data_IF_179199502207
#
_entry.id   IF_179199502207
#
_cell.length_a   1.000
_cell.length_b   1.000
_cell.length_c   1.000
_cell.angle_alpha   90.00
_cell.angle_beta   90.00
_cell.angle_gamma   90.00
#
_symmetry.space_group_name_H-M   'P 1'
#
loop_
_entity.id
_entity.type
_entity.pdbx_description
1 polymer ?
#
# COMPACT_ATOMS: atom_id res chain seq x y z
N UNK A 1 -12.10 20.06 6.72
CA UNK A 1 -12.21 18.28 7.30
C UNK A 1 -12.74 17.37 5.66
N UNK A 2 -12.41 16.32 6.37
CA UNK A 2 -12.93 14.92 4.91
C UNK A 2 -12.59 13.70 5.79
N UNK A 3 -13.85 13.09 4.91
CA UNK A 3 -14.29 11.15 5.20
C UNK A 3 -12.81 10.97 4.68
N UNK A 4 -11.85 9.74 5.30
CA UNK A 4 -10.89 9.51 4.93
C UNK A 4 -11.03 7.56 5.04
N UNK A 5 -10.87 6.92 3.75
CA UNK A 5 -11.32 5.49 4.35
C UNK A 5 -9.71 5.24 3.89
N UNK A 6 -8.92 4.53 5.03
CA UNK A 6 -7.94 3.71 5.05
C UNK A 6 -7.68 1.81 4.90
N UNK A 7 -7.03 1.26 4.13
CA UNK A 7 -6.86 -0.20 4.48
C UNK A 7 -5.89 -0.88 5.03
N UNK A 8 -6.19 -1.63 5.91
CA UNK A 8 -4.98 -1.60 6.79
C UNK A 8 -4.06 -1.18 7.76
N UNK A 9 -4.85 -1.05 8.34
CA UNK A 9 -4.55 0.25 9.46
C UNK A 9 -4.05 -0.72 11.12
N UNK A 10 -4.01 -2.02 10.70
CA UNK A 10 -4.31 -2.94 12.07
C UNK A 10 -2.26 -2.63 12.27
N UNK A 11 -1.73 -2.42 11.42
CA UNK A 11 0.21 -1.95 11.63
C UNK A 11 0.66 -1.07 10.67
N UNK A 12 1.96 -0.68 11.04
CA UNK A 12 2.99 -0.14 10.39
C UNK A 12 2.50 1.06 9.46
N UNK A 13 2.48 1.84 8.49
CA UNK A 13 2.35 2.80 7.92
C UNK A 13 1.00 3.10 7.62
N UNK A 14 0.28 2.30 7.39
CA UNK A 14 -1.63 2.41 7.43
C UNK A 14 -2.17 3.24 8.82
N UNK A 15 -1.45 2.42 9.44
CA UNK A 15 -1.68 2.64 10.98
C UNK A 15 -1.54 4.19 11.97
N UNK A 16 0.07 4.53 10.67
CA UNK A 16 0.54 5.59 11.46
C UNK A 16 -0.05 6.56 10.82
N UNK A 17 -0.29 6.18 9.38
CA UNK A 17 -0.98 7.47 8.50
C UNK A 17 -2.32 7.80 9.02
N UNK A 18 -3.06 6.94 9.37
CA UNK A 18 -4.42 6.97 10.05
C UNK A 18 -4.84 8.11 11.44
N UNK A 19 -3.80 7.27 12.60
CA UNK A 19 -4.05 7.89 13.49
C UNK A 19 -3.06 9.85 13.41
N UNK A 20 -2.11 10.09 12.57
CA UNK A 20 -1.91 11.07 11.67
C UNK A 20 -3.00 12.31 11.38
N UNK A 21 -3.89 11.48 9.97
CA UNK A 21 -5.15 12.52 9.36
C UNK A 21 -5.79 12.67 10.53
N UNK A 22 -5.95 11.58 11.40
CA UNK A 22 -7.00 11.55 12.48
C UNK A 22 -7.19 13.00 13.00
N UNK A 23 -5.50 13.39 13.86
CA UNK A 23 -5.20 13.86 15.05
C UNK A 23 -5.07 15.51 14.07
N UNK A 24 -5.16 15.40 12.81
CA UNK A 24 -4.76 16.80 11.68
C UNK A 24 -6.89 16.97 11.46
N UNK A 25 -7.71 16.39 12.51
CA UNK A 25 -9.06 16.54 12.39
C UNK A 25 -9.90 15.81 11.30
N UNK A 26 -8.98 14.83 10.27
CA UNK A 26 -9.98 14.62 9.56
C UNK A 26 -10.78 13.39 10.51
N UNK A 27 -11.83 12.88 9.77
CA UNK A 27 -12.45 11.38 10.14
C UNK A 27 -11.97 10.79 9.32
N UNK A 28 -11.37 9.57 10.12
CA UNK A 28 -10.95 8.08 9.41
C UNK A 28 -11.49 7.01 9.76
N UNK A 29 -12.15 6.61 9.08
CA UNK A 29 -12.01 5.06 8.67
C UNK A 29 -11.13 4.11 8.56
N UNK A 30 -10.61 3.53 9.58
CA UNK A 30 -9.41 2.65 9.97
C UNK A 30 -9.62 1.29 9.79
N UNK A 31 -9.15 0.98 8.86
CA UNK A 31 -9.80 -0.86 7.95
C UNK A 31 -9.07 -1.56 8.65
N UNK A 32 -9.25 -2.49 9.13
CA UNK A 32 -8.00 -3.97 9.44
C UNK A 32 -8.42 -5.18 9.48
N UNK A 33 -7.53 -6.17 8.73
CA UNK A 33 -7.84 -7.30 8.52
C UNK A 33 -8.69 -7.95 9.56
N UNK A 34 -8.83 -7.91 10.86
CA UNK A 34 -9.37 -8.72 11.49
C UNK A 34 -10.00 -8.15 12.91
N UNK A 35 -10.92 -8.31 13.50
CA UNK A 35 -11.60 -7.34 14.64
C UNK A 35 -10.82 -7.32 15.58
N UNK A 36 -10.17 -8.04 15.98
CA UNK A 36 -8.87 -7.75 17.00
C UNK A 36 -7.87 -6.69 16.88
N UNK A 37 -7.76 -6.36 15.84
CA UNK A 37 -6.94 -4.98 15.05
C UNK A 37 -7.93 -4.25 15.51
N UNK A 38 -9.07 -4.08 14.87
CA UNK A 38 -10.01 -2.87 15.09
C UNK A 38 -10.15 -2.34 16.44
N UNK A 39 -10.45 -3.32 17.25
CA UNK A 39 -10.73 -3.25 18.86
C UNK A 39 -9.96 -2.88 19.51
N UNK A 40 -8.03 -2.89 18.99
CA UNK A 40 -7.38 -2.76 19.70
C UNK A 40 -7.13 -1.16 19.32
N UNK A 41 -7.21 -0.98 17.66
CA UNK A 41 -7.23 0.59 17.19
C UNK A 41 -8.10 1.50 17.90
N UNK A 42 -9.79 1.00 18.48
CA UNK A 42 -10.65 1.78 18.67
C UNK A 42 -10.48 2.45 20.29
N UNK A 43 -9.67 1.62 20.72
CA UNK A 43 -9.40 1.69 22.62
C UNK A 43 -8.23 2.96 22.47
N UNK A 44 -7.22 2.98 21.30
CA UNK A 44 -6.55 3.96 21.00
C UNK A 44 -6.90 5.07 20.70
N UNK A 45 -8.13 5.28 20.00
CA UNK A 45 -9.10 6.12 19.44
C UNK A 45 -9.90 7.11 20.69
N UNK A 46 -10.28 6.05 21.36
CA UNK A 46 -10.95 7.05 22.65
C UNK A 46 -10.00 7.56 23.76
N UNK A 47 -8.82 6.68 23.90
CA UNK A 47 -7.67 6.90 24.81
C UNK A 47 -7.43 8.70 24.37
N UNK A 48 -7.34 9.08 22.79
CA UNK A 48 -6.96 10.26 22.47
C UNK A 48 -7.94 11.12 21.29
N UNK A 49 -9.35 10.53 21.98
CA UNK A 49 -10.41 11.46 21.64
C UNK A 49 -10.10 11.89 19.77
N UNK A 50 -9.73 11.26 19.33
CA UNK A 50 -9.37 11.12 17.95
C UNK A 50 -11.06 11.12 16.55
N UNK A 51 -11.44 11.77 15.99
CA UNK A 51 -12.23 11.48 15.01
C UNK A 51 -12.19 10.10 13.97
N UNK A 52 -12.11 9.11 14.65
CA UNK A 52 -11.45 8.13 13.96
C UNK A 52 -12.19 6.68 14.45
N UNK A 53 -13.32 5.89 13.28
CA UNK A 53 -13.76 4.81 13.85
C UNK A 53 -13.19 3.81 13.25
N UNK A 54 -12.81 2.23 13.63
CA UNK A 54 -12.43 1.31 12.98
C UNK A 54 -13.10 0.01 13.67
N UNK A 55 -12.77 -0.91 12.06
CA UNK A 55 -13.67 -2.05 12.03
C UNK A 55 -13.06 -2.88 11.02
N UNK A 56 -13.50 -4.25 10.81
CA UNK A 56 -12.86 -5.49 10.22
C UNK A 56 -13.48 -5.32 8.43
N UNK A 57 -12.02 -5.18 8.03
CA UNK A 57 -12.85 -5.08 6.53
C UNK A 57 -11.53 -5.69 5.86
N UNK A 58 -11.39 -7.25 5.79
CA UNK A 58 -10.78 -7.97 5.09
C UNK A 58 -10.63 -7.78 3.65
N UNK A 59 -10.17 -7.10 2.82
CA UNK A 59 -9.98 -6.79 1.77
C UNK A 59 -10.14 -7.75 0.58
N UNK A 60 -9.92 -9.15 0.99
CA UNK A 60 -10.23 -10.78 0.59
C UNK A 60 -12.25 -11.10 0.30
N UNK A 61 -12.70 -10.56 1.62
CA UNK A 61 -13.79 -10.78 1.75
C UNK A 61 -14.75 -10.02 1.02
N UNK A 62 -15.35 -10.09 0.33
CA UNK A 62 -16.64 -9.37 -0.63
C UNK A 62 -17.61 -8.45 -0.04
N UNK A 63 -17.89 -9.57 1.13
CA UNK A 63 -18.88 -8.45 2.12
C UNK A 63 -18.00 -7.43 2.75
N UNK A 64 -17.18 -7.63 3.23
CA UNK A 64 -16.61 -6.67 4.27
C UNK A 64 -16.35 -5.51 2.96
N UNK A 65 -15.83 -5.47 1.41
CA UNK A 65 -15.78 -4.29 0.90
C UNK A 65 -17.29 -3.93 0.52
N UNK A 66 -17.89 -4.40 0.54
CA UNK A 66 -19.41 -4.09 0.75
C UNK A 66 -19.67 -3.09 1.59
N UNK A 67 -18.88 -3.28 3.18
CA UNK A 67 -19.84 -1.66 4.51
C UNK A 67 -19.52 -0.66 3.60
N UNK A 68 -18.42 -0.05 2.74
CA UNK A 68 -18.34 0.90 2.87
C UNK A 68 -18.91 1.51 1.68
N UNK A 69 -19.51 0.71 0.89
CA UNK A 69 -20.22 1.31 -0.20
C UNK A 69 -21.60 3.04 -0.06
N UNK A 70 -21.92 2.70 1.12
CA UNK A 70 -22.71 3.78 1.25
C UNK A 70 -22.17 5.01 2.63
N UNK A 71 -20.53 4.83 3.03
CA UNK A 71 -19.87 6.10 3.38
C UNK A 71 -19.51 6.93 2.58
N UNK A 72 -19.82 8.33 3.33
CA UNK A 72 -19.10 9.46 2.47
C UNK A 72 -18.39 9.62 2.23
N UNK A 73 -17.29 8.71 1.45
CA UNK A 73 -15.84 8.76 1.57
C UNK A 73 -15.61 10.18 0.45
N UNK A 74 -14.69 10.59 1.23
CA UNK A 74 -13.76 12.21 0.06
C UNK A 74 -12.76 11.17 -0.53
N UNK A 75 -11.74 10.56 0.37
CA UNK A 75 -10.56 10.05 0.57
C UNK A 75 -10.42 8.19 0.58
N UNK A 76 -10.18 7.70 -1.22
CA UNK A 76 -9.86 6.34 -0.18
C UNK A 76 -8.28 6.11 -0.34
N UNK A 77 -7.81 5.40 0.06
CA UNK A 77 -6.40 5.08 0.53
C UNK A 77 -6.32 3.16 0.45
N UNK A 78 -5.94 2.81 -0.53
CA UNK A 78 -5.85 1.65 -0.42
C UNK A 78 -4.13 1.22 -0.43
N UNK A 79 -4.13 1.12 0.95
CA UNK A 79 -2.80 0.66 1.68
C UNK A 79 -3.12 -0.63 2.13
N UNK A 80 -3.38 -1.39 1.98
CA UNK A 80 -3.60 -2.40 3.00
C UNK A 80 -2.77 -3.76 1.51
N UNK A 81 -1.70 -4.65 2.05
CA UNK A 81 -0.83 -5.28 0.90
C UNK A 81 -0.49 -6.55 1.56
N UNK A 82 0.12 -7.51 0.97
CA UNK A 82 0.94 -8.61 1.83
C UNK A 82 1.86 -8.32 0.85
N UNK A 83 2.87 -8.93 1.25
CA UNK A 83 4.41 -9.55 0.36
C UNK A 83 4.76 -10.92 0.61
N UNK A 84 5.20 -10.91 -0.77
CA UNK A 84 5.72 -12.39 -0.96
C UNK A 84 7.24 -12.77 -2.41
N UNK A 85 8.01 -13.92 -2.18
CA UNK A 85 8.76 -13.28 -2.36
C UNK A 85 9.60 -14.77 -2.79
N UNK A 86 10.67 -14.90 -3.57
CA UNK A 86 11.46 -16.47 -3.99
C UNK A 86 11.60 -16.01 -5.54
N UNK A 87 12.11 -17.33 -6.08
CA UNK A 87 12.37 -17.32 -7.38
C UNK A 87 11.31 -17.66 -8.40
N UNK A 88 11.03 -17.00 -9.06
CA UNK A 88 10.40 -17.35 -9.92
C UNK A 88 9.78 -18.52 -10.72
N UNK A 89 11.52 -18.83 -10.86
CA UNK A 89 12.05 -20.19 -11.88
C UNK A 89 11.30 -21.34 -10.91
N UNK A 90 10.61 -21.38 -9.82
CA UNK A 90 10.18 -22.72 -8.73
C UNK A 90 9.40 -21.88 -7.91
N UNK A 91 8.98 -20.90 -7.74
CA UNK A 91 7.70 -20.57 -6.73
C UNK A 91 6.03 -20.94 -7.42
N UNK A 92 5.73 -21.62 -6.52
CA UNK A 92 3.82 -21.45 -6.68
C UNK A 92 3.51 -20.82 -6.71
N UNK A 93 2.61 -20.63 -8.53
CA UNK A 93 1.81 -19.30 -8.72
C UNK A 93 0.96 -19.13 -8.12
N UNK A 94 0.03 -19.96 -7.42
CA UNK A 94 -1.41 -19.79 -6.09
C UNK A 94 -0.78 -18.53 -5.36
N UNK A 95 0.82 -18.51 -4.86
CA UNK A 95 1.22 -17.33 -3.96
C UNK A 95 1.47 -16.14 -5.03
N UNK A 96 1.77 -16.19 -6.06
CA UNK A 96 0.95 -15.03 -6.86
C UNK A 96 0.09 -14.44 -7.45
N UNK A 97 -1.05 -15.66 -7.45
CA UNK A 97 -2.03 -15.32 -7.86
C UNK A 97 -2.82 -14.71 -5.73
N UNK A 98 -2.67 -15.04 -4.74
CA UNK A 98 -3.25 -14.89 -3.88
C UNK A 98 -1.89 -13.20 -3.25
N UNK A 99 -1.15 -12.54 -3.96
CA UNK A 99 -0.47 -11.65 -3.75
C UNK A 99 -1.12 -10.60 -4.98
N UNK A 100 -1.74 -10.80 -6.08
CA UNK A 100 -2.38 -10.20 -7.02
C UNK A 100 -3.56 -9.53 -6.52
N UNK A 101 -4.62 -11.41 -5.95
CA UNK A 101 -5.68 -10.74 -5.31
C UNK A 101 -5.78 -9.92 -4.81
N UNK A 102 -4.57 -9.81 -3.55
CA UNK A 102 -5.00 -8.77 -2.38
C UNK A 102 -4.40 -7.63 -2.44
N UNK A 103 -3.22 -7.46 -3.68
CA UNK A 103 -2.60 -6.61 -3.86
C UNK A 103 -3.36 -5.28 -5.18
N UNK A 104 -4.07 -6.01 -6.09
CA UNK A 104 -4.71 -5.79 -7.36
C UNK A 104 -5.63 -5.63 -7.27
N UNK A 105 -6.20 -6.81 -7.42
CA UNK A 105 -8.18 -6.86 -8.00
C UNK A 105 -8.86 -6.77 -6.54
N UNK A 106 -8.18 -6.62 -5.48
CA UNK A 106 -8.90 -6.32 -4.47
C UNK A 106 -9.13 -4.52 -4.39
N UNK A 107 -8.28 -4.28 -3.92
CA UNK A 107 -7.95 -2.53 -4.07
C UNK A 107 -8.95 -2.08 -5.83
N UNK A 108 -8.92 -2.49 -6.66
CA UNK A 108 -9.66 -2.44 -7.70
C UNK A 108 -10.85 -1.88 -7.63
N UNK A 109 -11.59 -3.48 -7.12
CA UNK A 109 -12.80 -4.00 -6.80
C UNK A 109 -13.04 -2.30 -5.36
N UNK A 110 -12.70 -2.72 -4.56
CA UNK A 110 -12.96 -1.49 -3.32
C UNK A 110 -13.12 -0.24 -4.55
N UNK A 111 -12.04 0.17 -5.23
CA UNK A 111 -12.04 1.70 -5.93
C UNK A 111 -13.40 1.75 -6.47
N UNK A 112 -13.74 0.80 -7.33
CA UNK A 112 -14.73 0.66 -7.90
C UNK A 112 -16.45 1.19 -7.18
N UNK A 113 -16.09 0.85 -6.00
CA UNK A 113 -17.18 0.83 -5.09
C UNK A 113 -17.37 1.80 -4.65
N UNK A 114 -16.17 2.83 -4.20
CA UNK A 114 -16.46 3.80 -3.53
C UNK A 114 -16.18 4.98 -4.73
N UNK A 115 -15.81 4.85 -6.16
CA UNK A 115 -16.20 5.67 -6.94
C UNK A 115 -17.71 6.05 -7.45
N UNK A 116 -18.33 5.13 -7.32
CA UNK A 116 -19.49 5.48 -7.52
C UNK A 116 -20.51 6.80 -6.57
N UNK A 117 -20.15 6.54 -5.57
CA UNK A 117 -20.80 7.81 -4.78
C UNK A 117 -19.43 8.89 -5.16
N UNK A 118 -18.54 8.80 -5.13
CA UNK A 118 -17.81 10.24 -5.54
C UNK A 118 -18.23 10.69 -7.29
N UNK A 119 -17.98 9.85 -8.10
CA UNK A 119 -18.84 10.24 -9.63
C UNK A 119 -20.22 11.05 -9.26
N UNK A 120 -20.90 10.48 -8.67
CA UNK A 120 -22.26 11.09 -8.19
C UNK A 120 -22.56 12.48 -7.54
N UNK A 121 -21.23 12.73 -6.96
CA UNK A 121 -20.81 13.78 -6.22
C UNK A 121 -19.62 14.53 -7.11
N UNK A 122 -19.39 14.18 -8.13
CA UNK A 122 -18.04 14.93 -8.84
C UNK A 122 -16.70 15.14 -8.41
N UNK A 123 -16.83 14.65 -7.09
CA UNK A 123 -15.73 15.44 -6.05
C UNK A 123 -15.30 13.56 -5.06
N UNK A 124 -13.68 13.49 -5.55
CA UNK A 124 -13.18 12.82 -4.49
C UNK A 124 -11.73 12.69 -4.98
N UNK A 125 -10.89 11.34 -4.39
CA UNK A 125 -9.52 11.21 -4.24
C UNK A 125 -9.37 9.69 -3.98
N UNK A 126 -8.26 9.15 -4.90
CA UNK A 126 -8.11 7.94 -4.64
C UNK A 126 -6.69 7.33 -5.38
N UNK A 127 -6.41 7.05 -3.47
CA UNK A 127 -4.93 6.77 -3.64
C UNK A 127 -4.39 5.65 -3.46
N UNK A 128 -3.30 4.95 -4.55
CA UNK A 128 -3.14 3.58 -4.23
C UNK A 128 -1.15 3.36 -3.63
N UNK A 129 -1.21 2.89 -2.83
CA UNK A 129 -0.23 2.74 -2.06
C UNK A 129 0.81 1.59 -3.13
N UNK A 130 1.10 2.19 -3.48
CA UNK A 130 2.42 1.50 -4.14
C UNK A 130 3.94 0.86 -3.96
N UNK A 131 4.95 1.59 -4.60
CA UNK A 131 6.19 1.27 -3.67
C UNK A 131 7.61 1.76 -4.70
N UNK A 132 8.87 2.08 -4.30
CA UNK A 132 9.81 2.02 -5.46
C UNK A 132 9.99 0.84 -5.87
N UNK A 133 9.66 -0.11 -5.68
CA UNK A 133 10.09 -1.83 -6.45
C UNK A 133 9.03 -1.35 -7.29
N UNK A 134 7.35 -1.08 -7.88
CA UNK A 134 6.78 -0.52 -8.72
C UNK A 134 7.18 -0.18 -9.65
N UNK A 135 8.62 0.38 -9.46
CA UNK A 135 9.54 0.99 -10.55
C UNK A 135 10.99 0.75 -11.20
N UNK A 136 11.21 -0.62 -10.06
CA UNK A 136 12.32 -1.24 -9.67
C UNK A 136 12.44 -2.78 -9.27
N UNK A 137 12.72 -3.30 -10.72
CA UNK A 137 12.25 -5.18 -10.39
C UNK A 137 13.48 -5.75 -9.65
N UNK A 138 13.50 -6.22 -8.75
CA UNK A 138 14.31 -6.87 -7.61
C UNK A 138 14.22 -8.70 -7.87
N UNK A 139 15.34 -9.06 -8.15
CA UNK A 139 15.33 -10.66 -8.39
C UNK A 139 15.19 -11.02 -6.91
N UNK A 140 14.13 -12.24 -6.94
CA UNK A 140 13.79 -12.84 -5.59
C UNK A 140 12.14 -12.43 -5.11
N UNK A 141 12.14 -10.93 -5.62
CA UNK A 141 10.72 -10.36 -4.78
C UNK A 141 9.65 -9.92 -6.22
N UNK A 142 9.76 -11.17 -7.17
CA UNK A 142 8.81 -10.24 -8.06
C UNK A 142 7.33 -10.90 -8.18
N UNK A 143 7.03 -11.63 -7.17
CA UNK A 143 5.58 -11.91 -7.18
C UNK A 143 5.18 -10.41 -6.01
N UNK A 144 5.91 -9.62 -5.24
CA UNK A 144 5.33 -8.39 -4.82
C UNK A 144 5.78 -7.29 -5.89
N UNK A 145 6.90 -7.27 -6.48
CA UNK A 145 7.48 -6.35 -7.62
C UNK A 145 6.29 -5.83 -8.33
N UNK A 146 5.71 -7.32 -9.11
CA UNK A 146 4.95 -6.86 -10.07
C UNK A 146 3.34 -6.69 -10.03
N UNK A 147 3.21 -6.96 -8.65
CA UNK A 147 1.91 -5.75 -8.23
C UNK A 147 1.95 -4.67 -8.19
N UNK A 148 2.94 -4.29 -7.86
CA UNK A 148 3.21 -2.61 -7.70
C UNK A 148 3.66 -2.25 -9.07
N UNK A 149 4.31 -2.69 -9.93
CA UNK A 149 4.05 -2.41 -11.32
C UNK A 149 2.50 -2.35 -11.88
N UNK A 150 1.91 -3.10 -11.69
CA UNK A 150 0.31 -2.96 -11.98
C UNK A 150 -0.57 -2.31 -11.62
N UNK A 151 0.01 -1.37 -10.12
CA UNK A 151 -0.85 -0.56 -9.51
C UNK A 151 0.09 0.26 -9.98
N UNK A 152 1.32 0.90 -10.50
CA UNK A 152 1.74 2.24 -11.11
C UNK A 152 0.78 1.94 -12.65
N UNK A 153 0.95 1.64 -13.28
CA UNK A 153 -0.26 1.53 -14.50
C UNK A 153 -1.45 1.62 -14.38
N UNK A 154 -2.03 0.86 -13.82
CA UNK A 154 -3.90 1.24 -13.41
C UNK A 154 -3.89 2.48 -13.31
N UNK A 155 -3.18 2.71 -11.69
CA UNK A 155 -3.37 4.06 -11.38
C UNK A 155 -3.14 5.73 -12.55
N UNK A 156 -2.29 5.40 -12.80
CA UNK A 156 -1.85 5.85 -14.44
C UNK A 156 -3.15 6.20 -15.59
N UNK A 157 -3.53 4.86 -15.67
CA UNK A 157 -4.70 4.78 -16.62
C UNK A 157 -5.96 5.51 -15.82
N UNK A 158 -6.31 4.56 -14.58
CA UNK A 158 -7.46 5.44 -13.97
C UNK A 158 -7.58 7.01 -14.10
N UNK A 159 -6.07 7.50 -13.78
CA UNK A 159 -5.98 9.17 -13.41
C UNK A 159 -6.38 10.05 -14.81
N UNK A 160 -6.15 9.10 -16.05
CA UNK A 160 -6.54 9.47 -17.27
C UNK A 160 -7.64 9.61 -17.83
N UNK A 161 -8.66 8.18 -17.54
CA UNK A 161 -9.96 7.75 -17.78
C UNK A 161 -10.78 8.88 -17.21
N UNK A 162 -10.66 9.38 -15.64
CA UNK A 162 -11.65 9.87 -14.49
C UNK A 162 -11.33 11.48 -15.10
N UNK A 163 -10.55 11.63 -15.82
CA UNK A 163 -10.45 13.59 -16.41
C UNK A 163 -11.14 13.51 -17.80
N UNK A 164 -11.18 12.11 -18.10
CA UNK A 164 -12.57 12.35 -19.44
C UNK A 164 -13.97 12.66 -19.13
N UNK A 165 -13.93 11.89 -17.86
CA UNK A 165 -15.66 12.81 -17.04
C UNK A 165 -15.91 14.07 -17.23
N UNK A 166 -16.85 15.10 -17.23
CA UNK A 166 -17.37 16.30 -17.59
C UNK A 166 -17.39 16.74 -16.10
N UNK A 167 -16.88 17.70 -15.64
CA UNK A 167 -17.02 18.27 -14.62
C UNK A 167 -16.49 17.24 -12.87
N UNK A 168 -15.67 16.08 -13.40
CA UNK A 168 -15.42 15.49 -12.39
C UNK A 168 -14.14 15.90 -11.78
N UNK A 169 -13.99 16.24 -10.42
CA UNK A 169 -12.64 16.27 -9.91
C UNK A 169 -12.25 15.05 -9.12
N UNK A 170 -11.91 13.69 -9.76
CA UNK A 170 -11.20 13.28 -8.93
C UNK A 170 -10.07 12.57 -9.20
N UNK A 171 -8.74 13.41 -8.85
CA UNK A 171 -6.84 12.98 -8.84
C UNK A 171 -7.16 11.26 -7.94
N UNK A 172 -6.31 10.87 -9.21
CA UNK A 172 -5.86 9.44 -8.87
C UNK A 172 -4.01 9.68 -8.30
N UNK A 173 -3.48 9.23 -7.43
CA UNK A 173 -2.30 9.32 -6.53
C UNK A 173 -1.76 8.00 -6.46
N UNK A 174 -0.52 8.20 -6.41
CA UNK A 174 0.33 6.93 -6.61
C UNK A 174 1.40 7.46 -5.16
N UNK A 175 1.73 6.82 -4.07
CA UNK A 175 2.11 6.71 -3.13
C UNK A 175 3.51 5.86 -2.94
N UNK A 176 4.65 6.21 -3.17
CA UNK A 176 5.61 5.01 -4.06
C UNK A 176 6.49 4.84 -2.29
N UNK A 177 6.76 4.06 -1.13
CA UNK A 177 7.48 4.44 -0.11
C UNK A 177 8.72 2.86 -0.56
N UNK A 178 9.95 3.62 0.18
CA UNK A 178 11.06 3.18 -0.35
C UNK A 178 11.02 1.95 1.06
N UNK A 179 12.15 1.54 1.66
CA UNK A 179 12.28 0.51 2.80
C UNK A 179 11.97 1.24 4.38
N UNK A 180 10.73 1.07 4.85
CA UNK A 180 10.74 1.70 6.67
C UNK A 180 10.68 0.27 7.18
N UNK A 181 10.72 0.41 8.57
CA UNK A 181 11.16 -0.76 9.36
C UNK A 181 9.95 -0.80 10.05
N UNK A 182 8.84 -1.37 8.82
CA UNK A 182 7.65 -1.92 9.66
C UNK A 182 7.44 -3.29 10.28
N UNK A 183 8.59 -4.23 10.13
CA UNK A 183 8.42 -5.55 10.23
C UNK A 183 8.14 -6.31 9.16
N UNK A 184 7.63 -5.76 7.68
CA UNK A 184 7.07 -5.89 6.57
C UNK A 184 8.03 -6.37 5.33
N UNK A 185 9.81 -6.06 5.44
CA UNK A 185 10.33 -6.78 4.64
C UNK A 185 10.62 -8.06 5.53
N UNK A 186 10.92 -8.17 6.90
CA UNK A 186 11.74 -8.88 7.83
C UNK A 186 10.44 -10.37 7.31
N UNK A 187 9.04 -10.06 7.20
CA UNK A 187 8.36 -10.97 7.39
C UNK A 187 8.65 -11.80 5.55
N UNK A 188 8.08 -11.23 4.61
CA UNK A 188 8.67 -11.43 3.44
C UNK A 188 10.03 -12.13 3.02
N UNK A 189 11.29 -11.66 3.79
CA UNK A 189 12.58 -12.44 3.51
C UNK A 189 12.38 -14.13 4.12
N UNK A 190 11.47 -13.94 5.59
CA UNK A 190 11.12 -14.97 6.12
C UNK A 190 10.30 -16.06 5.83
N UNK A 191 9.34 -15.88 5.04
CA UNK A 191 8.43 -16.68 4.25
C UNK A 191 9.59 -16.85 3.04
N UNK A 192 10.04 -16.18 2.23
CA UNK A 192 10.98 -16.54 0.73
C UNK A 192 11.91 -18.00 1.09
N UNK A 193 12.78 -17.76 2.81
CA UNK A 193 13.61 -18.96 2.79
C UNK A 193 13.25 -20.09 3.85
N UNK A 194 11.93 -19.66 4.24
CA UNK A 194 10.95 -21.36 4.47
C UNK A 194 11.07 -22.27 3.61
N UNK A 195 10.38 -22.03 2.50
CA UNK A 195 10.32 -22.90 1.20
C UNK A 195 11.48 -23.16 0.48
N UNK A 196 12.30 -22.03 0.18
CA UNK A 196 13.25 -22.22 -0.77
C UNK A 196 14.60 -23.17 -0.07
N UNK A 197 14.68 -23.09 1.37
CA UNK A 197 15.72 -24.24 2.11
C UNK A 197 15.43 -25.15 1.87
N UNK A 198 14.11 -25.85 1.56
CA UNK A 198 13.52 -27.12 1.88
C UNK A 198 13.37 -28.10 0.69
N UNK A 199 13.79 -26.95 -0.57
CA UNK A 199 13.65 -27.93 -1.96
C UNK A 199 14.15 -26.31 -3.24
N UNK A 200 14.96 -26.19 -3.36
CA UNK A 200 15.11 -25.10 -4.65
C UNK A 200 16.51 -25.25 -5.19
N UNK A 201 16.55 -25.01 -6.59
CA UNK A 201 17.46 -24.70 -7.57
C UNK A 201 18.76 -23.35 -7.18
N UNK A 202 18.67 -23.08 -6.23
CA UNK A 202 19.41 -22.23 -5.18
C UNK A 202 19.78 -22.58 -4.23
N UNK A 203 19.51 -23.70 -3.69
CA UNK A 203 20.23 -24.34 -2.03
C UNK A 203 21.57 -24.03 -1.91
N UNK A 204 22.24 -24.43 -2.55
CA UNK A 204 23.93 -23.81 -2.66
C UNK A 204 24.03 -22.39 -2.52
N UNK A 205 23.29 -21.35 -2.39
CA UNK A 205 23.23 -20.08 -2.43
C UNK A 205 22.29 -19.50 -1.38
N UNK A 206 21.51 -20.26 -0.81
CA UNK A 206 20.59 -19.80 0.11
C UNK A 206 20.67 -19.07 0.91
N UNK A 207 22.01 -19.44 1.88
CA UNK A 207 22.51 -18.54 2.82
C UNK A 207 23.07 -17.29 2.65
N UNK A 208 23.99 -17.10 1.66
CA UNK A 208 24.57 -16.41 0.95
C UNK A 208 23.21 -14.97 0.27
N UNK A 209 22.46 -15.43 -0.06
CA UNK A 209 21.37 -14.62 -1.06
C UNK A 209 20.76 -14.04 1.04
N UNK A 210 20.24 -15.09 1.75
CA UNK A 210 19.64 -14.38 3.06
C UNK A 210 20.11 -13.45 3.61
N UNK A 211 21.83 -13.87 3.93
CA UNK A 211 22.63 -12.58 4.23
C UNK A 211 22.74 -11.53 4.08
N UNK A 212 23.07 -11.10 2.29
CA UNK A 212 22.87 -10.46 1.67
C UNK A 212 21.17 -9.61 1.80
N UNK A 213 20.01 -10.48 1.46
CA UNK A 213 19.07 -9.01 1.73
C UNK A 213 18.67 -8.70 3.34
N UNK A 214 18.93 -9.50 4.20
CA UNK A 214 19.19 -8.83 5.42
C UNK A 214 19.63 -7.60 5.56
N UNK A 215 21.46 -7.93 5.22
CA UNK A 215 22.37 -6.21 5.39
C UNK A 215 21.83 -5.03 4.67
N UNK A 216 21.22 -5.49 3.38
CA UNK A 216 20.69 -4.97 2.71
C UNK A 216 19.31 -3.96 3.20
N UNK A 217 18.43 -4.53 4.22
CA UNK A 217 17.08 -4.03 4.96
C UNK A 217 18.05 -3.14 5.80
N UNK A 218 18.76 -4.09 6.47
CA UNK A 218 19.49 -3.39 8.01
C UNK A 218 20.16 -1.96 7.73
N UNK A 219 20.66 -2.09 5.96
CA UNK A 219 21.43 -0.46 5.43
C UNK A 219 20.39 0.51 5.33
N UNK A 220 18.95 0.09 4.54
CA UNK A 220 18.18 0.83 4.30
C UNK A 220 16.76 1.45 4.56
N UNK A 221 16.59 0.34 5.40
CA UNK A 221 15.23 1.08 6.26
C UNK A 221 15.95 2.10 6.87
N UNK A 222 14.46 2.84 6.91
CA UNK A 222 14.32 4.27 7.60
C UNK A 222 13.38 3.56 9.03
N UNK A 223 14.47 3.84 10.00
CA UNK A 223 13.66 3.36 11.53
C UNK A 223 12.26 5.02 11.33
N UNK A 224 12.50 5.86 11.13
CA UNK A 224 11.69 6.92 10.91
C UNK A 224 10.49 7.56 9.80
N UNK A 225 9.30 7.00 10.19
CA UNK A 225 8.13 6.80 9.21
C UNK A 225 7.63 8.32 9.01
N UNK A 226 8.11 9.76 9.76
CA UNK A 226 7.41 10.93 9.64
C UNK A 226 7.23 11.40 8.00
N UNK A 227 8.65 10.91 7.25
CA UNK A 227 8.87 11.02 5.79
C UNK A 227 7.70 10.58 4.70
N UNK A 228 7.52 9.49 5.01
CA UNK A 228 6.42 8.69 4.18
C UNK A 228 4.86 9.42 4.89
N UNK A 229 4.84 9.42 5.90
CA UNK A 229 3.31 9.49 6.61
C UNK A 229 2.79 11.05 6.28
N UNK A 230 4.13 11.97 6.09
CA UNK A 230 3.86 13.47 5.26
C UNK A 230 3.41 13.32 4.22
N UNK A 231 3.77 12.54 3.04
CA UNK A 231 3.02 12.10 1.79
C UNK A 231 1.59 11.49 1.98
N UNK A 232 1.62 10.68 2.76
CA UNK A 232 -0.09 10.16 3.19
C UNK A 232 -0.87 11.62 3.18
N UNK A 233 -0.18 12.68 4.13
CA UNK A 233 -1.11 13.80 4.75
C UNK A 233 -1.17 14.47 3.47
N UNK A 234 -0.15 15.06 2.91
CA UNK A 234 0.15 15.67 1.45
C UNK A 234 -1.11 15.23 0.21
N UNK A 235 -0.41 13.72 0.05
CA UNK A 235 -2.09 13.37 -0.89
C UNK A 235 -3.29 13.68 -0.82
N UNK A 236 -3.71 13.56 0.98
CA UNK A 236 -4.72 13.82 1.13
C UNK A 236 -5.28 14.93 1.02
N UNK A 237 -4.42 16.13 1.32
CA UNK A 237 -5.16 17.66 1.74
C UNK A 237 -4.73 18.18 0.71
N UNK A 238 -3.47 18.09 0.18
CA UNK A 238 -3.00 19.25 -1.26
C UNK A 238 -4.04 19.42 -2.03
N UNK A 239 -4.83 20.94 -2.34
CA UNK A 239 -5.52 21.31 -3.13
C UNK A 239 -5.38 20.84 -4.44
N UNK A 240 -4.24 20.96 -5.10
CA UNK A 240 -3.73 20.54 -6.29
C UNK A 240 -2.58 19.14 -5.85
N UNK A 241 -2.89 17.85 -5.73
CA UNK A 241 -1.94 17.00 -5.09
C UNK A 241 -1.48 16.51 -6.59
N UNK A 242 0.17 15.90 -6.48
CA UNK A 242 1.14 15.25 -7.29
C UNK A 242 0.36 13.94 -7.81
N UNK A 243 0.60 13.68 -9.07
CA UNK A 243 0.42 12.05 -8.96
C UNK A 243 1.17 11.34 -8.37
N UNK A 244 2.25 11.54 -8.02
CA UNK A 244 3.85 10.64 -7.16
C UNK A 244 3.82 11.44 -6.09
N UNK A 245 4.01 10.44 -5.05
CA UNK A 245 4.80 10.96 -3.91
C UNK A 245 5.79 9.66 -3.50
N UNK A 246 6.99 10.55 -2.86
CA UNK A 246 8.24 9.44 -2.87
C UNK A 246 8.67 9.73 -1.52
N UNK A 247 9.19 8.94 -0.65
CA UNK A 247 9.99 9.19 0.78
C UNK A 247 10.70 7.36 0.77
N UNK A 248 11.83 7.49 1.57
CA UNK A 248 12.71 8.94 1.50
C UNK A 248 13.25 9.03 0.29
N UNK A 249 13.39 10.42 0.30
CA UNK A 249 14.10 11.01 -1.00
C UNK A 249 15.74 10.67 -1.62
N UNK A 250 16.06 9.89 -0.76
CA UNK A 250 17.43 9.75 -1.55
C UNK A 250 17.00 8.20 -1.98
N UNK A 251 16.38 7.26 -1.02
CA UNK A 251 15.63 6.05 -1.74
C UNK A 251 15.17 6.49 -3.28
N UNK A 252 14.69 7.58 -3.36
CA UNK A 252 13.78 7.66 -4.68
C UNK A 252 14.56 7.95 -6.01
N UNK A 253 15.77 8.92 -5.38
CA UNK A 253 16.86 8.94 -6.42
C UNK A 253 17.73 7.78 -6.77
N UNK A 254 17.92 7.17 -6.02
CA UNK A 254 18.23 5.59 -6.30
C UNK A 254 17.65 5.00 -7.50
N UNK A 255 16.60 4.88 -7.40
CA UNK A 255 15.38 4.04 -7.68
C UNK A 255 15.73 4.71 -9.24
N UNK A 256 15.16 6.18 -9.31
CA UNK A 256 15.39 6.55 -10.62
C UNK A 256 16.52 6.60 -11.62
N UNK A 257 17.87 6.60 -11.06
CA UNK A 257 19.30 6.41 -11.84
C UNK A 257 19.19 5.36 -11.95
N UNK A 258 18.91 4.10 -11.82
CA UNK A 258 18.82 2.55 -12.03
C UNK A 258 18.04 2.63 -13.15
N UNK A 259 16.76 3.47 -13.53
CA UNK A 259 16.46 3.20 -14.39
C UNK A 259 16.28 3.90 -15.50
N UNK A 260 17.12 5.12 -15.21
CA UNK A 260 17.85 5.40 -16.76
C UNK A 260 18.93 4.91 -17.18
N UNK A 261 19.88 4.07 -16.23
CA UNK A 261 20.87 2.73 -16.30
C UNK A 261 20.49 1.41 -17.15
N UNK A 262 19.18 1.07 -16.90
CA UNK A 262 18.72 -0.17 -17.56
C UNK A 262 17.99 0.54 -19.22
N UNK A 263 18.01 1.64 -19.40
CA UNK A 263 18.00 2.05 -21.33
C UNK A 263 19.47 1.89 -21.96
#
# INVERSE_FOLDING_TARGET
LKHILITGCGSGLGRKAAITLASRGHYVYATTHTDEQAYKLNMLNRKWKLPMESFKLDVLCKEDREKVRDLPIDVLINNAAIGDSGSIAEIDVNRFRATFETNVFCPIELTQIVLKGMIKRRKGRIIFLSSLTGRMAIPFLSPYCSTKFALESIGYCLNKELKQLPRVNIPVILIEPGSYATGFNQLNVSKQFNWMKVNSYFKNRINKLQRKQYLYFKLTESTNMDSIVMKYVAAAEEPHPKFRYIAPYVQGCVAKAKNILKK
#
